data_IF_275009940530
#
_entry.id   IF_275009940530
#
_cell.length_a   1.000
_cell.length_b   1.000
_cell.length_c   1.000
_cell.angle_alpha   90.00
_cell.angle_beta   90.00
_cell.angle_gamma   90.00
#
_symmetry.space_group_name_H-M   'P 1'
#
loop_
_entity.id
_entity.type
_entity.pdbx_description
1 polymer ?
#
# COMPACT_ATOMS: atom_id res chain seq x y z
N UNK A 1 6.67 -9.96 -11.79
CA UNK A 1 7.96 -10.70 -12.62
C UNK A 1 6.29 -11.00 -13.61
N UNK A 2 6.35 -10.70 -15.29
CA UNK A 2 6.03 -11.01 -16.27
C UNK A 2 6.67 -11.87 -17.25
N UNK A 3 6.96 -13.28 -17.16
CA UNK A 3 7.94 -13.80 -18.66
C UNK A 3 7.17 -14.21 -20.00
N UNK A 4 7.70 -12.97 -21.08
CA UNK A 4 6.70 -13.61 -21.72
C UNK A 4 6.33 -15.08 -22.72
N UNK A 5 5.34 -14.88 -22.36
CA UNK A 5 4.79 -16.49 -23.06
C UNK A 5 4.33 -17.41 -22.30
N UNK A 6 3.88 -16.98 -21.10
CA UNK A 6 3.69 -18.34 -19.81
C UNK A 6 2.96 -17.38 -19.08
N UNK A 7 1.21 -18.66 -19.13
CA UNK A 7 0.01 -17.94 -18.51
C UNK A 7 0.32 -17.57 -16.84
N UNK A 8 0.22 -16.48 -16.49
CA UNK A 8 0.66 -16.23 -15.02
C UNK A 8 -0.19 -17.25 -14.09
N UNK A 9 0.72 -18.49 -13.45
CA UNK A 9 0.13 -18.98 -12.71
C UNK A 9 0.47 -19.02 -11.45
N UNK A 10 -0.34 -18.49 -10.00
CA UNK A 10 -0.02 -17.88 -8.99
C UNK A 10 0.75 -16.72 -8.98
N UNK A 11 0.62 -16.17 -9.31
CA UNK A 11 1.59 -14.57 -9.60
C UNK A 11 0.37 -13.37 -9.70
N UNK A 12 -0.73 -13.58 -9.78
CA UNK A 12 -1.33 -12.57 -9.93
C UNK A 12 -1.93 -12.66 -8.33
N UNK A 13 -1.33 -11.41 -7.61
CA UNK A 13 -1.73 -11.10 -6.33
C UNK A 13 -3.07 -10.83 -5.79
N UNK A 14 -3.70 -10.93 -5.07
CA UNK A 14 -5.10 -10.32 -4.90
C UNK A 14 -4.72 -9.35 -3.18
N UNK A 15 -4.69 -8.57 -3.57
CA UNK A 15 -3.89 -7.75 -2.32
C UNK A 15 -5.46 -7.86 -0.89
N UNK A 16 -5.52 -8.68 0.16
CA UNK A 16 -6.42 -8.30 1.37
C UNK A 16 -6.34 -6.94 1.31
N UNK A 17 -7.29 -6.31 2.31
CA UNK A 17 -7.05 -4.58 3.33
C UNK A 17 -6.26 -4.73 4.03
N UNK A 18 -4.79 -4.35 3.30
CA UNK A 18 -3.94 -4.16 4.50
C UNK A 18 -3.73 -2.91 5.90
N UNK A 19 -4.64 -2.26 5.05
CA UNK A 19 -5.01 -1.06 6.37
C UNK A 19 -5.98 -1.48 7.19
N UNK A 20 -7.20 -2.74 6.72
CA UNK A 20 -8.23 -2.84 7.92
C UNK A 20 -7.10 -4.06 8.89
N UNK A 21 -6.34 -5.06 8.30
CA UNK A 21 -5.50 -5.90 9.09
C UNK A 21 -4.38 -4.76 10.19
N UNK A 22 -4.04 -3.87 9.39
CA UNK A 22 -3.31 -2.93 10.18
C UNK A 22 -4.32 -2.34 11.89
N UNK A 23 -5.24 -2.09 11.45
CA UNK A 23 -5.95 -1.77 12.25
C UNK A 23 -6.63 -2.97 13.29
N UNK A 24 -6.92 -4.40 13.11
CA UNK A 24 -6.97 -5.62 13.64
C UNK A 24 -6.04 -5.49 14.19
N UNK A 25 -4.73 -4.96 13.94
CA UNK A 25 -3.16 -5.64 14.72
C UNK A 25 -3.08 -4.63 15.82
N UNK A 26 -3.95 -3.71 16.31
CA UNK A 26 -3.77 -2.69 16.78
C UNK A 26 -2.84 -1.63 16.33
N UNK A 27 -2.53 -1.08 15.08
CA UNK A 27 -1.89 -0.27 14.42
C UNK A 27 -2.68 0.54 13.41
N UNK A 28 -2.44 1.86 13.17
CA UNK A 28 -3.19 2.60 12.75
C UNK A 28 -2.91 2.37 10.61
N UNK A 29 -4.44 1.79 10.55
CA UNK A 29 -3.64 1.89 8.49
C UNK A 29 -4.36 2.65 7.30
N UNK A 30 -3.72 2.82 6.86
CA UNK A 30 -4.46 4.13 5.83
C UNK A 30 -3.95 3.92 4.21
N UNK A 31 -4.62 3.51 3.38
CA UNK A 31 -4.59 3.69 1.88
C UNK A 31 -4.41 4.92 1.50
N UNK A 32 -3.36 5.35 0.06
CA UNK A 32 -2.88 6.37 0.05
C UNK A 32 -3.02 6.26 -1.46
N UNK A 33 -2.88 7.23 -2.07
CA UNK A 33 -3.34 7.43 -3.63
C UNK A 33 -2.25 8.47 -4.25
N UNK A 34 -0.71 8.11 -5.13
CA UNK A 34 -0.39 9.58 -5.71
C UNK A 34 0.61 9.80 -4.50
N UNK A 35 1.98 10.26 -5.37
CA UNK A 35 3.04 10.73 -4.71
C UNK A 35 2.71 11.94 -3.71
N UNK A 36 1.92 12.80 -3.98
CA UNK A 36 1.69 14.40 -2.96
C UNK A 36 0.45 13.70 -2.08
N UNK A 37 -0.29 12.89 -1.92
CA UNK A 37 -0.99 12.59 -0.78
C UNK A 37 -0.09 11.07 0.58
N UNK A 38 0.98 10.58 -0.70
CA UNK A 38 2.08 9.75 0.33
C UNK A 38 2.77 10.40 1.38
N UNK A 39 3.25 11.79 0.24
CA UNK A 39 4.57 12.65 1.16
C UNK A 39 3.17 12.92 2.27
N UNK A 40 2.60 13.86 2.41
CA UNK A 40 1.63 14.08 3.40
C UNK A 40 1.14 13.15 4.28
N UNK A 41 0.32 12.09 3.90
CA UNK A 41 0.46 11.14 5.18
C UNK A 41 1.52 10.88 5.89
N UNK A 42 2.83 10.37 4.59
CA UNK A 42 4.03 9.92 5.48
C UNK A 42 4.13 11.11 7.01
N UNK A 43 4.31 12.44 6.71
CA UNK A 43 4.59 13.25 7.27
C UNK A 43 3.43 13.21 8.97
N UNK A 44 2.44 12.77 8.68
CA UNK A 44 1.13 12.96 9.56
C UNK A 44 1.28 11.18 10.55
N UNK A 45 1.90 10.56 9.80
CA UNK A 45 2.13 9.05 10.44
C UNK A 45 3.30 9.06 11.28
N UNK A 46 4.57 9.98 10.76
CA UNK A 46 5.94 10.36 11.66
C UNK A 46 5.27 11.09 12.98
N UNK A 47 3.95 12.22 13.04
CA UNK A 47 3.80 12.55 13.64
C UNK A 47 3.09 11.82 14.98
N UNK A 48 2.33 10.73 14.57
CA UNK A 48 1.22 9.96 15.27
C UNK A 48 1.96 9.17 15.94
N UNK A 49 1.68 8.80 18.08
CA UNK A 49 1.78 7.76 18.48
C UNK A 49 2.11 6.24 17.97
N UNK A 50 2.66 5.52 17.99
CA UNK A 50 2.41 4.19 17.70
C UNK A 50 2.53 3.63 16.46
N UNK A 51 2.17 2.38 15.78
CA UNK A 51 2.82 1.90 14.64
C UNK A 51 2.03 2.39 12.94
N UNK A 52 2.06 2.87 11.95
CA UNK A 52 1.57 2.86 11.00
C UNK A 52 1.45 2.15 9.86
N UNK A 53 0.75 1.19 9.13
CA UNK A 53 0.60 1.32 8.02
C UNK A 53 0.37 1.92 6.94
N UNK A 54 1.43 2.29 6.23
CA UNK A 54 0.60 3.49 4.75
C UNK A 54 0.50 2.18 3.47
N UNK A 55 -0.34 1.85 2.68
CA UNK A 55 -0.74 1.06 1.38
C UNK A 55 -0.72 2.09 0.42
N UNK A 56 0.18 2.03 0.32
CA UNK A 56 0.65 2.73 -1.32
C UNK A 56 -0.17 2.20 -2.74
N UNK A 57 -1.07 2.58 -3.63
CA UNK A 57 -1.48 2.07 -4.81
C UNK A 57 -0.57 2.22 -5.98
N UNK A 58 0.32 1.36 -6.01
CA UNK A 58 1.37 1.26 -6.76
C UNK A 58 1.08 2.08 -8.50
N UNK A 59 -0.04 1.47 -8.67
CA UNK A 59 -0.55 2.12 -9.99
C UNK A 59 -0.39 3.44 -10.44
N UNK A 60 -0.55 4.57 -8.83
CA UNK A 60 -0.68 5.46 -9.02
C UNK A 60 0.69 6.29 -9.12
N UNK A 61 1.68 5.42 -9.29
CA UNK A 61 3.35 5.52 -9.02
C UNK A 61 3.88 5.59 -10.34
N UNK A 62 3.08 4.67 -11.54
CA UNK A 62 3.58 4.34 -12.51
C UNK A 62 4.02 5.95 -13.67
N UNK A 63 5.09 6.01 -14.24
CA UNK A 63 5.30 7.38 -15.05
C UNK A 63 4.43 6.77 -16.05
N UNK A 64 4.18 7.49 -16.84
CA UNK A 64 3.30 7.48 -17.94
C UNK A 64 3.78 6.41 -19.37
#
# INVERSE_FOLDING_TARGET
>A
MRAAGITPIGVVARNPDFAALAAACGATGVRVHGAAALAEELRAALARAGPTLLEAVAEDFRAP
#
